data_IF_990838770432
#
_entry.id   IF_990838770432
#
_cell.length_a   1.000
_cell.length_b   1.000
_cell.length_c   1.000
_cell.angle_alpha   90.00
_cell.angle_beta   90.00
_cell.angle_gamma   90.00
#
_symmetry.space_group_name_H-M   'P 1'
#
loop_
_entity.id
_entity.type
_entity.pdbx_description
1 polymer ?
#
# COMPACT_ATOMS: atom_id res chain seq x y z
N UNK A 1 -2.93 -8.18 -25.71
CA UNK A 1 -2.08 -8.53 -26.35
C UNK A 1 -1.27 -9.60 -25.39
N UNK A 2 -1.28 -10.78 -25.82
CA UNK A 2 -0.49 -11.25 -25.28
C UNK A 2 1.08 -11.07 -25.52
N UNK A 3 1.55 -10.93 -23.87
CA UNK A 3 2.93 -10.92 -23.48
C UNK A 3 3.63 -12.24 -23.55
N UNK A 4 3.60 -13.09 -24.19
CA UNK A 4 4.22 -14.50 -24.29
C UNK A 4 5.68 -14.08 -24.57
N UNK A 5 6.59 -14.43 -23.43
CA UNK A 5 8.07 -14.08 -23.33
C UNK A 5 9.12 -12.48 -23.67
N UNK A 6 8.99 -11.99 -22.88
CA UNK A 6 9.25 -10.49 -22.74
C UNK A 6 10.67 -10.92 -22.93
N UNK A 7 11.09 -10.46 -23.78
CA UNK A 7 12.75 -9.96 -24.14
C UNK A 7 13.07 -9.37 -22.67
N UNK A 8 14.16 -9.46 -22.12
CA UNK A 8 15.08 -8.46 -21.22
C UNK A 8 16.39 -7.97 -21.97
N UNK A 9 16.78 -6.92 -21.01
CA UNK A 9 15.87 -5.82 -20.35
C UNK A 9 14.86 -4.98 -20.44
N UNK A 10 13.97 -5.03 -19.71
CA UNK A 10 12.55 -3.96 -19.80
C UNK A 10 13.12 -2.67 -19.12
N UNK A 11 12.64 -1.23 -19.74
CA UNK A 11 12.67 0.15 -18.94
C UNK A 11 11.37 0.45 -18.12
N UNK A 12 11.67 0.33 -16.87
CA UNK A 12 10.97 0.63 -16.01
C UNK A 12 10.26 2.19 -15.53
N UNK A 13 9.89 3.25 -15.29
CA UNK A 13 9.50 4.65 -15.14
C UNK A 13 8.11 4.34 -13.53
N UNK A 14 9.10 4.41 -12.32
CA UNK A 14 8.67 4.17 -11.59
C UNK A 14 8.01 5.61 -10.93
N UNK A 15 6.53 5.66 -11.13
CA UNK A 15 6.25 6.93 -10.43
C UNK A 15 5.51 6.93 -8.51
N UNK A 16 6.80 7.15 -7.74
CA UNK A 16 6.62 6.92 -6.32
C UNK A 16 8.04 6.33 -5.84
N UNK A 17 9.03 7.18 -5.54
CA UNK A 17 10.10 6.46 -4.96
C UNK A 17 10.27 6.12 -3.57
N UNK A 18 9.30 6.06 -3.05
CA UNK A 18 9.52 5.17 -0.86
C UNK A 18 9.98 4.36 -1.52
N UNK A 19 9.45 3.35 0.11
CA UNK A 19 10.04 1.88 0.49
C UNK A 19 9.83 1.06 -0.39
N UNK A 20 8.30 0.69 -0.73
CA UNK A 20 8.01 -0.03 -1.56
C UNK A 20 8.44 0.01 -2.79
N UNK A 21 8.54 1.25 -3.47
CA UNK A 21 9.23 1.26 -4.69
C UNK A 21 10.92 1.26 -4.36
N UNK A 22 11.19 1.42 -3.83
CA UNK A 22 13.14 0.60 -3.60
C UNK A 22 12.90 -0.80 -3.76
N UNK A 23 11.91 -1.48 -2.99
CA UNK A 23 12.38 -2.84 -3.00
C UNK A 23 11.47 -3.77 -4.68
N UNK A 24 10.46 -2.65 -4.67
CA UNK A 24 10.25 -3.32 -6.10
C UNK A 24 11.50 -3.20 -7.67
N UNK A 25 12.28 -1.39 -7.47
CA UNK A 25 13.81 -1.58 -8.15
C UNK A 25 14.70 -2.17 -8.05
N UNK A 26 15.03 -2.85 -6.52
CA UNK A 26 15.66 -4.05 -6.06
C UNK A 26 15.22 -5.28 -7.16
N UNK A 27 14.26 -5.66 -7.42
CA UNK A 27 13.38 -6.66 -7.83
C UNK A 27 13.66 -6.50 -8.99
N UNK A 28 13.39 -5.18 -9.72
CA UNK A 28 13.53 -5.48 -11.51
C UNK A 28 15.21 -5.32 -11.89
N UNK A 29 16.30 -4.98 -10.88
CA UNK A 29 17.40 -5.06 -11.12
C UNK A 29 17.67 -6.38 -10.76
N UNK A 30 17.28 -7.16 -10.35
CA UNK A 30 17.67 -8.74 -9.87
C UNK A 30 17.59 -9.38 -11.12
N UNK A 31 17.08 -9.02 -12.34
CA UNK A 31 16.37 -9.63 -13.27
C UNK A 31 17.21 -8.93 -14.40
N UNK A 32 17.94 -7.89 -14.25
CA UNK A 32 18.77 -7.14 -14.93
C UNK A 32 18.14 -6.04 -15.87
N UNK A 33 16.84 -5.44 -15.25
CA UNK A 33 15.77 -4.38 -15.75
C UNK A 33 16.37 -3.01 -15.45
N UNK A 34 16.22 -1.89 -16.32
CA UNK A 34 16.33 -1.10 -15.82
C UNK A 34 15.40 -0.14 -14.85
N UNK A 35 15.71 1.03 -14.35
CA UNK A 35 14.48 1.61 -13.55
C UNK A 35 15.22 2.99 -13.17
N UNK A 36 14.28 3.79 -13.30
CA UNK A 36 14.24 5.56 -13.76
C UNK A 36 13.21 5.16 -12.50
N UNK A 37 13.74 6.25 -11.40
CA UNK A 37 12.69 6.20 -9.97
C UNK A 37 12.49 7.93 -9.88
N UNK A 38 10.76 8.09 -9.80
CA UNK A 38 10.60 9.21 -10.32
C UNK A 38 10.25 9.71 -8.58
N UNK A 39 10.36 10.56 -7.83
CA UNK A 39 9.94 11.25 -6.61
C UNK A 39 9.41 13.29 -6.93
N UNK A 40 8.72 13.52 -5.57
CA UNK A 40 8.63 14.91 -5.75
C UNK A 40 10.04 15.27 -5.04
N UNK A 41 10.51 14.77 -4.46
CA UNK A 41 12.05 15.34 -3.80
C UNK A 41 13.62 14.10 -4.24
N UNK A 42 14.24 14.93 -3.92
CA UNK A 42 15.71 14.21 -3.98
C UNK A 42 16.02 13.03 -2.94
N UNK A 43 17.09 12.08 -3.38
CA UNK A 43 17.43 11.00 -2.36
C UNK A 43 16.63 10.16 -1.96
N UNK A 44 15.08 10.33 -2.49
CA UNK A 44 13.77 9.37 -2.30
C UNK A 44 14.46 7.65 -2.26
N UNK A 45 13.92 6.30 -1.13
CA UNK A 45 14.36 5.62 -1.28
C UNK A 45 14.82 4.74 -2.33
N UNK A 46 14.13 5.00 -3.30
CA UNK A 46 14.15 4.30 -4.75
C UNK A 46 14.84 4.53 -5.46
N UNK A 47 15.41 6.20 -5.67
CA UNK A 47 16.36 7.14 -6.51
C UNK A 47 17.66 5.92 -5.60
N UNK A 48 18.31 6.11 -4.61
CA UNK A 48 19.59 5.33 -3.97
C UNK A 48 19.70 3.49 -4.98
N UNK A 49 18.64 3.17 -5.41
CA UNK A 49 18.80 1.36 -6.33
C UNK A 49 18.72 1.88 -8.02
N UNK A 50 18.21 2.81 -8.61
CA UNK A 50 17.53 2.98 -9.41
C UNK A 50 18.87 2.92 -10.40
N UNK A 51 18.77 2.95 -11.92
CA UNK A 51 19.56 3.41 -12.97
C UNK A 51 19.43 5.10 -13.41
N UNK A 52 18.72 5.52 -13.10
CA UNK A 52 18.73 7.05 -13.43
C UNK A 52 17.34 7.65 -12.03
N UNK A 53 17.05 8.45 -11.70
CA UNK A 53 16.21 9.58 -11.20
C UNK A 53 15.66 10.69 -11.44
N UNK A 54 14.81 11.17 -11.19
CA UNK A 54 13.64 12.38 -11.67
C UNK A 54 13.16 13.27 -10.46
N UNK A 55 13.48 14.51 -10.58
CA UNK A 55 12.83 14.78 -9.31
C UNK A 55 11.38 15.92 -10.38
N UNK A 56 10.21 15.84 -9.84
CA UNK A 56 9.14 16.30 -10.59
C UNK A 56 8.33 16.24 -9.54
N UNK A 57 7.03 17.28 -9.73
CA UNK A 57 5.58 17.19 -9.30
C UNK A 57 4.97 16.28 -9.94
N UNK A 58 4.40 14.71 -9.40
CA UNK A 58 3.92 13.76 -10.57
C UNK A 58 1.97 14.42 -11.09
N UNK A 59 1.77 15.27 -10.48
CA UNK A 59 0.73 16.22 -10.03
C UNK A 59 0.69 16.64 -11.64
N UNK A 60 1.72 17.34 -12.22
CA UNK A 60 2.52 17.89 -13.40
C UNK A 60 2.22 17.44 -14.71
N UNK A 61 1.31 17.60 -15.26
CA UNK A 61 1.19 16.42 -16.63
C UNK A 61 1.97 17.19 -17.72
N UNK A 62 2.98 17.98 -17.62
CA UNK A 62 3.43 18.37 -18.54
C UNK A 62 5.26 17.89 -18.20
N UNK A 63 5.63 17.86 -16.95
CA UNK A 63 6.43 17.05 -16.46
C UNK A 63 6.63 15.82 -16.55
N UNK A 64 5.25 15.15 -16.40
CA UNK A 64 5.39 13.48 -16.76
C UNK A 64 5.51 13.40 -18.34
N UNK A 65 4.92 14.05 -18.73
CA UNK A 65 5.18 13.85 -20.81
C UNK A 65 6.50 14.21 -21.01
N UNK A 66 7.15 14.95 -20.46
CA UNK A 66 8.88 15.35 -20.44
C UNK A 66 9.51 14.03 -19.97
N UNK A 67 9.79 13.66 -19.03
CA UNK A 67 10.06 12.50 -18.68
C UNK A 67 10.07 11.27 -19.78
N UNK A 68 8.33 10.55 -19.30
CA UNK A 68 8.27 9.99 -20.68
C UNK A 68 8.92 10.02 -21.95
N UNK A 69 8.95 10.99 -22.76
CA UNK A 69 9.07 11.18 -23.76
C UNK A 69 10.81 11.53 -23.73
N UNK A 70 11.63 12.11 -22.41
CA UNK A 70 13.11 11.26 -22.71
C UNK A 70 13.12 10.00 -22.00
N UNK A 71 12.77 9.35 -21.43
CA UNK A 71 13.56 7.76 -21.21
C UNK A 71 12.73 6.95 -21.57
N UNK A 72 11.24 6.84 -22.78
CA UNK A 72 11.34 6.26 -23.76
C UNK A 72 10.46 4.40 -22.71
N UNK A 73 10.07 4.59 -21.76
CA UNK A 73 10.10 3.25 -20.93
C UNK A 73 9.21 2.40 -21.35
N UNK A 74 9.56 1.26 -21.58
CA UNK A 74 8.39 0.05 -21.97
C UNK A 74 7.00 -0.36 -20.71
N UNK A 75 7.49 -0.28 -19.45
CA UNK A 75 6.16 0.66 -18.43
C UNK A 75 6.31 1.46 -17.36
N UNK A 76 5.07 2.01 -17.20
CA UNK A 76 5.08 3.63 -16.22
C UNK A 76 4.18 2.18 -15.24
N UNK A 77 5.14 2.40 -13.78
CA UNK A 77 4.75 2.05 -12.32
C UNK A 77 3.99 2.80 -11.89
N UNK A 78 3.13 3.38 -11.46
CA UNK A 78 2.54 4.05 -10.17
C UNK A 78 2.28 3.80 -9.21
N UNK A 79 3.38 3.83 -8.48
CA UNK A 79 3.62 3.40 -6.64
C UNK A 79 2.84 4.67 -5.42
N UNK A 80 2.18 5.00 -5.82
CA UNK A 80 1.06 6.19 -4.77
C UNK A 80 0.39 6.95 -5.69
N UNK A 81 -0.12 7.46 -5.14
CA UNK A 81 -1.90 7.67 -5.05
C UNK A 81 -1.91 9.54 -5.69
N UNK A 82 -0.52 10.23 -5.69
CA UNK A 82 -0.24 11.54 -5.80
C UNK A 82 0.12 11.55 -7.34
N UNK A 83 -0.51 11.26 -8.47
CA UNK A 83 -0.42 11.41 -9.73
C UNK A 83 -1.53 11.67 -10.69
N UNK A 84 -1.54 12.44 -11.49
CA UNK A 84 -2.32 12.89 -12.55
C UNK A 84 -2.28 11.28 -13.46
N UNK A 85 -3.90 11.40 -13.10
CA UNK A 85 -4.01 10.33 -14.05
C UNK A 85 -4.73 10.19 -15.21
N UNK A 86 -5.36 11.55 -15.56
CA UNK A 86 -5.72 11.74 -17.05
C UNK A 86 -4.77 11.34 -17.66
N UNK A 87 -3.28 12.39 -16.94
CA UNK A 87 -2.39 11.95 -18.16
C UNK A 87 -1.37 9.93 -18.24
N UNK A 88 -1.80 9.51 -17.49
CA UNK A 88 -2.12 7.76 -17.71
C UNK A 88 -2.46 7.51 -18.62
N UNK A 89 -3.85 7.69 -18.59
CA UNK A 89 -5.10 7.03 -19.41
C UNK A 89 -4.25 7.91 -21.16
N UNK A 90 -4.00 9.19 -20.92
CA UNK A 90 -3.01 9.43 -22.20
C UNK A 90 -1.77 8.34 -22.71
N UNK A 91 -0.90 8.10 -21.99
CA UNK A 91 0.13 7.27 -22.32
C UNK A 91 -0.85 5.37 -22.75
N UNK A 92 -1.62 5.16 -21.81
CA UNK A 92 -1.91 3.58 -22.26
C UNK A 92 -2.55 4.12 -23.66
N UNK A 93 -3.47 5.43 -24.18
CA UNK A 93 -4.42 5.62 -25.43
C UNK A 93 -3.14 5.32 -25.89
N UNK A 94 -1.65 5.61 -26.07
CA UNK A 94 -0.76 6.17 -27.01
C UNK A 94 -0.15 4.57 -27.19
N UNK A 95 -0.37 3.62 -26.70
CA UNK A 95 0.22 2.06 -26.52
C UNK A 95 1.37 2.16 -25.56
N UNK A 96 1.56 2.58 -24.23
CA UNK A 96 2.68 2.64 -23.16
C UNK A 96 2.01 1.80 -22.44
N UNK A 97 2.63 0.85 -21.84
CA UNK A 97 1.88 -0.05 -20.85
C UNK A 97 1.98 0.79 -19.20
N UNK A 98 0.94 0.76 -18.86
CA UNK A 98 1.04 1.11 -17.46
C UNK A 98 0.27 0.10 -16.49
N UNK A 99 0.89 0.32 -15.27
CA UNK A 99 0.59 -1.07 -14.22
C UNK A 99 0.85 -0.47 -12.83
N UNK A 100 -0.32 -0.39 -11.94
CA UNK A 100 -1.82 -0.93 -12.24
C UNK A 100 -2.40 0.17 -13.59
N UNK A 101 -3.45 -0.34 -14.01
CA UNK A 101 -4.11 0.31 -15.12
C UNK A 101 -4.06 2.09 -14.78
N UNK A 102 -4.50 2.85 -15.70
CA UNK A 102 -4.97 4.36 -15.74
C UNK A 102 -6.02 4.25 -14.78
N UNK A 103 -7.12 3.34 -15.28
CA UNK A 103 -8.36 3.45 -14.82
C UNK A 103 -8.12 2.73 -13.18
N UNK A 104 -7.11 1.92 -13.02
CA UNK A 104 -7.23 1.10 -11.53
C UNK A 104 -6.81 2.03 -10.42
N UNK A 105 -5.58 2.56 -10.93
CA UNK A 105 -4.79 4.06 -10.15
C UNK A 105 -5.88 5.28 -9.94
N UNK A 106 -6.35 5.39 -10.72
CA UNK A 106 -7.63 6.77 -10.43
C UNK A 106 -8.80 6.05 -9.49
N UNK A 107 -9.53 5.14 -9.72
CA UNK A 107 -10.90 4.21 -8.82
C UNK A 107 -9.95 4.24 -7.56
N UNK A 108 -8.85 4.15 -7.08
CA UNK A 108 -7.96 3.64 -5.78
C UNK A 108 -7.84 5.02 -4.75
N UNK A 109 -6.95 5.93 -5.77
CA UNK A 109 -6.98 6.93 -5.17
C UNK A 109 -8.57 8.19 -4.53
N UNK A 110 -9.20 7.43 -5.41
CA UNK A 110 -10.75 7.92 -4.45
C UNK A 110 -11.59 6.74 -4.03
N UNK A 111 -11.49 7.75 -2.63
CA UNK A 111 -12.18 6.44 -2.14
C UNK A 111 -13.63 5.96 -2.03
N UNK A 112 -14.51 6.96 -2.68
CA UNK A 112 -15.73 6.85 -3.14
C UNK A 112 -15.86 6.00 -4.76
N UNK A 113 -15.32 6.02 -5.29
CA UNK A 113 -15.31 5.67 -6.73
C UNK A 113 -14.95 4.10 -6.29
N UNK A 114 -13.96 3.60 -5.54
CA UNK A 114 -13.59 2.33 -5.72
C UNK A 114 -14.60 1.75 -4.28
N UNK A 115 -15.10 2.01 -3.21
CA UNK A 115 -16.67 2.05 -2.50
C UNK A 115 -17.98 1.61 -3.13
N UNK A 116 -17.87 2.40 -4.53
CA UNK A 116 -19.48 2.66 -4.76
C UNK A 116 -19.39 1.64 -5.83
N UNK A 117 -17.97 1.31 -6.64
CA UNK A 117 -17.46 0.08 -7.56
C UNK A 117 -18.24 -1.02 -6.57
N UNK A 118 -16.96 -1.46 -5.59
CA UNK A 118 -17.33 -2.68 -4.46
C UNK A 118 -18.90 -2.62 -4.57
N UNK A 119 -19.32 -1.79 -3.23
CA UNK A 119 -20.67 -2.39 -2.80
C UNK A 119 -21.93 -1.83 -4.03
N UNK A 120 -21.30 -0.73 -4.70
CA UNK A 120 -23.08 -0.60 -6.29
C UNK A 120 -23.09 -1.43 -6.72
N UNK A 121 -21.98 -1.48 -7.59
CA UNK A 121 -22.18 -2.16 -8.80
C UNK A 121 -21.94 -3.99 -8.77
N UNK A 122 -20.63 -4.04 -7.91
CA UNK A 122 -20.59 -5.25 -8.11
C UNK A 122 -21.13 -5.95 -6.27
N UNK A 123 -21.97 -5.35 -5.97
CA UNK A 123 -22.73 -6.04 -4.78
C UNK A 123 -21.98 -6.61 -3.68
N UNK A 124 -20.35 -6.26 -3.64
CA UNK A 124 -19.84 -6.44 -2.34
C UNK A 124 -20.05 -6.35 -1.12
N UNK A 125 -20.07 -7.34 -0.18
CA UNK A 125 -20.24 -6.67 1.33
C UNK A 125 -19.32 -5.82 2.06
N UNK A 126 -19.33 -4.49 2.09
CA UNK A 126 -18.79 -3.52 2.45
C UNK A 126 -19.27 -2.95 3.69
N UNK A 127 -18.14 -2.10 4.71
CA UNK A 127 -19.32 -1.36 6.11
C UNK A 127 -20.07 -0.34 4.91
N UNK A 128 -21.83 -0.06 6.03
CA UNK A 128 -22.53 0.75 5.11
C UNK A 128 -21.99 2.27 5.51
N UNK A 129 -22.14 2.96 4.40
CA UNK A 129 -21.61 3.98 4.52
C UNK A 129 -22.58 4.79 3.47
N UNK A 130 -22.13 6.82 3.63
CA UNK A 130 -22.70 7.36 2.80
C UNK A 130 -21.72 8.78 2.90
N UNK A 131 -22.21 9.75 2.32
CA UNK A 131 -21.31 10.90 1.60
C UNK A 131 -21.82 12.07 2.28
N UNK A 132 -21.28 12.95 2.74
CA UNK A 132 -21.50 14.75 3.20
C UNK A 132 -20.29 15.26 2.32
N UNK A 133 -20.90 16.89 2.23
CA UNK A 133 -20.20 17.45 1.68
C UNK A 133 -20.57 19.07 2.65
N UNK A 134 -21.21 18.71 3.28
CA UNK A 134 -21.37 19.77 4.28
C UNK A 134 -21.76 19.45 5.93
N UNK A 135 -21.41 19.78 7.18
CA UNK A 135 -21.60 19.10 8.48
C UNK A 135 -23.20 18.99 8.48
N UNK A 136 -23.85 19.75 8.04
CA UNK A 136 -25.69 19.36 8.03
C UNK A 136 -25.60 17.70 7.47
N UNK A 137 -25.26 17.50 6.81
CA UNK A 137 -24.90 15.82 5.57
C UNK A 137 -24.66 15.56 6.10
N UNK A 138 -23.22 15.62 6.93
CA UNK A 138 -22.71 14.35 7.88
C UNK A 138 -23.51 14.27 8.68
N UNK A 139 -23.93 15.19 9.67
CA UNK A 139 -25.04 14.64 10.96
C UNK A 139 -26.31 14.10 10.28
N UNK A 140 -27.17 14.51 9.01
CA UNK A 140 -27.82 13.12 8.79
C UNK A 140 -26.99 12.10 8.27
N UNK A 141 -26.55 12.14 7.50
CA UNK A 141 -25.71 10.60 7.47
C UNK A 141 -25.41 9.85 8.40
N UNK A 142 -24.66 10.40 9.68
CA UNK A 142 -24.40 9.72 10.91
C UNK A 142 -25.24 9.04 11.78
N UNK A 143 -26.24 9.59 11.99
CA UNK A 143 -27.50 9.58 12.50
C UNK A 143 -28.61 8.15 11.83
N UNK A 144 -28.41 8.56 10.24
CA UNK A 144 -28.98 6.84 9.37
C UNK A 144 -27.87 5.71 9.88
N UNK A 145 -26.57 5.92 9.87
CA UNK A 145 -25.55 4.84 9.75
C UNK A 145 -25.26 4.88 11.13
N UNK A 146 -25.78 5.31 12.19
CA UNK A 146 -25.52 4.65 13.72
C UNK A 146 -24.14 5.52 14.27
N UNK A 147 -23.78 4.97 15.46
CA UNK A 147 -22.94 5.06 16.17
C UNK A 147 -22.51 3.83 17.02
N UNK A 148 -21.13 3.49 17.36
CA UNK A 148 -19.88 4.57 16.38
C UNK A 148 -20.20 4.70 14.85
N UNK A 149 -19.33 5.79 14.56
CA UNK A 149 -19.21 5.72 13.10
C UNK A 149 -17.69 5.87 12.46
N UNK A 150 -17.07 6.25 11.45
CA UNK A 150 -15.92 6.25 11.37
C UNK A 150 -16.17 7.47 10.43
N UNK A 151 -15.57 8.77 10.17
CA UNK A 151 -15.53 9.07 9.30
C UNK A 151 -14.13 9.82 8.49
N UNK A 152 -14.45 9.74 7.25
CA UNK A 152 -13.07 9.99 6.89
C UNK A 152 -12.80 11.09 5.72
N UNK A 153 -12.01 11.33 5.30
CA UNK A 153 -11.81 12.21 3.94
C UNK A 153 -11.78 11.33 2.23
N UNK A 154 -12.55 11.42 1.43
CA UNK A 154 -12.50 10.98 0.13
C UNK A 154 -11.33 10.68 0.00
N UNK A 155 -10.24 11.51 0.05
CA UNK A 155 -9.26 11.12 -0.97
C UNK A 155 -8.42 11.75 0.03
N UNK A 156 -7.50 11.20 1.06
CA UNK A 156 -6.27 10.79 2.08
C UNK A 156 -5.31 9.43 2.30
N UNK A 157 -4.49 9.52 2.41
CA UNK A 157 -3.59 8.43 2.61
C UNK A 157 -3.12 8.61 4.18
N UNK A 158 -2.96 6.77 4.97
CA UNK A 158 -2.62 6.81 5.90
C UNK A 158 -3.23 7.36 7.31
N UNK A 159 -4.32 7.29 7.09
CA UNK A 159 -5.19 7.60 8.23
C UNK A 159 -5.93 9.05 8.48
N UNK A 160 -5.03 9.61 7.47
CA UNK A 160 -5.09 11.14 7.88
C UNK A 160 -6.46 11.88 7.37
N UNK A 161 -6.97 12.37 8.40
CA UNK A 161 -7.98 13.08 8.80
C UNK A 161 -9.56 12.13 9.24
N UNK A 162 -8.90 10.75 9.75
CA UNK A 162 -9.73 10.07 9.98
C UNK A 162 -10.52 9.55 11.14
N UNK A 163 -11.47 9.83 11.76
CA UNK A 163 -12.07 9.86 13.32
C UNK A 163 -12.95 8.80 13.54
N UNK A 164 -13.06 7.98 14.73
CA UNK A 164 -14.01 7.09 15.25
C UNK A 164 -14.81 7.97 15.83
N UNK A 165 -16.39 8.25 15.56
CA UNK A 165 -17.37 9.44 16.31
C UNK A 165 -18.61 8.11 17.73
N UNK A 166 -18.35 8.72 18.42
CA UNK A 166 -19.09 7.44 19.69
C UNK A 166 -20.59 8.39 19.67
N UNK A 167 -20.57 9.40 19.30
CA UNK A 167 -21.61 10.24 19.52
C UNK A 167 -21.32 11.68 18.81
N UNK A 168 -23.13 12.08 18.60
CA UNK A 168 -23.21 13.37 18.04
C UNK A 168 -22.33 14.67 18.13
N UNK A 169 -21.59 14.56 19.31
CA UNK A 169 -20.81 15.87 19.49
C UNK A 169 -19.74 15.86 19.16
N UNK A 170 -19.16 14.95 18.77
CA UNK A 170 -17.73 14.47 18.39
C UNK A 170 -17.94 14.95 16.69
N UNK A 171 -19.08 14.87 16.28
CA UNK A 171 -19.56 15.00 14.42
C UNK A 171 -18.59 16.49 13.84
N UNK A 172 -18.70 17.58 14.92
CA UNK A 172 -18.23 19.15 14.30
C UNK A 172 -16.48 18.77 14.05
N UNK A 173 -15.91 18.11 15.50
CA UNK A 173 -14.40 17.97 15.09
C UNK A 173 -13.88 17.17 13.95
N UNK A 174 -14.66 16.08 14.00
CA UNK A 174 -14.34 14.97 12.83
C UNK A 174 -14.41 15.74 11.67
N UNK A 175 -15.73 16.35 11.19
CA UNK A 175 -15.53 16.78 10.14
C UNK A 175 -14.62 17.87 9.97
N UNK A 176 -13.87 18.83 10.51
CA UNK A 176 -12.82 19.79 11.22
C UNK A 176 -11.51 19.12 10.76
N UNK A 177 -11.59 18.37 11.20
CA UNK A 177 -10.14 17.48 11.08
C UNK A 177 -10.12 16.45 9.76
N UNK A 178 -11.42 15.95 9.62
CA UNK A 178 -11.28 15.54 8.33
C UNK A 178 -11.13 16.56 6.90
N UNK A 179 -11.49 17.46 6.90
CA UNK A 179 -12.03 18.64 5.98
C UNK A 179 -10.48 19.40 5.82
N UNK A 180 -9.68 19.19 7.13
CA UNK A 180 -8.15 20.01 6.91
C UNK A 180 -6.97 19.17 6.18
N UNK A 181 -7.56 18.05 6.63
CA UNK A 181 -5.99 17.00 6.16
C UNK A 181 -6.55 16.15 5.07
N UNK A 182 -7.67 16.75 4.47
CA UNK A 182 -8.13 15.99 3.03
C UNK A 182 -7.19 16.78 1.98
N UNK A 183 -7.16 16.40 0.99
CA UNK A 183 -6.57 16.45 -0.25
C UNK A 183 -7.68 16.73 -1.54
N UNK A 184 -7.55 17.74 -2.12
CA UNK A 184 -8.66 18.37 -3.17
C UNK A 184 -9.26 19.41 -2.69
N UNK A 185 -9.64 20.14 -4.19
CA UNK A 185 -10.76 21.40 -3.88
C UNK A 185 -12.05 20.75 -2.96
N UNK A 186 -12.54 20.53 -2.96
CA UNK A 186 -13.53 19.78 -2.67
C UNK A 186 -13.53 19.24 -1.02
N UNK A 187 -14.59 20.04 0.23
CA UNK A 187 -14.55 19.53 1.44
C UNK A 187 -15.96 18.36 1.12
N UNK A 188 -15.63 16.93 1.01
CA UNK A 188 -16.29 15.77 0.62
C UNK A 188 -15.73 14.75 1.37
N UNK A 189 -16.38 14.09 2.86
CA UNK A 189 -15.85 12.92 3.55
C UNK A 189 -17.12 11.57 2.94
N UNK A 190 -16.50 10.95 3.63
CA UNK A 190 -17.47 9.48 3.68
C UNK A 190 -17.72 8.96 4.91
N UNK A 191 -18.82 8.78 5.63
CA UNK A 191 -19.31 8.01 6.78
C UNK A 191 -18.98 6.57 6.82
N UNK A 192 -18.87 5.69 7.47
CA UNK A 192 -18.78 4.55 7.42
C UNK A 192 -19.08 3.90 8.94
N UNK A 193 -19.82 2.85 8.75
CA UNK A 193 -20.58 1.65 9.81
C UNK A 193 -19.17 1.30 10.60
N UNK A 194 -18.59 1.52 11.98
CA UNK A 194 -18.35 0.99 12.42
C UNK A 194 -17.84 -0.51 12.54
N UNK A 195 -17.47 -1.09 12.00
CA UNK A 195 -17.27 -2.51 11.71
C UNK A 195 -16.47 -3.34 13.19
N UNK A 196 -17.10 -3.97 13.67
CA UNK A 196 -16.11 -4.96 15.11
C UNK A 196 -15.82 -6.11 14.29
N UNK A 197 -14.81 -6.16 14.80
CA UNK A 197 -13.68 -6.95 13.80
C UNK A 197 -12.90 -8.09 14.67
N UNK A 198 -12.62 -9.29 14.29
CA UNK A 198 -11.93 -10.54 14.65
C UNK A 198 -10.18 -9.95 14.23
N UNK A 199 -10.41 -9.65 13.24
CA UNK A 199 -9.06 -9.49 12.85
C UNK A 199 -9.13 -8.80 10.97
N UNK A 200 -8.53 -8.10 11.08
CA UNK A 200 -7.47 -7.47 9.65
C UNK A 200 -6.97 -7.83 9.24
N UNK A 201 -7.25 -8.69 7.73
CA UNK A 201 -5.94 -8.87 6.68
C UNK A 201 -5.78 -8.15 5.49
N UNK A 202 -4.82 -8.26 5.14
CA UNK A 202 -4.68 -7.96 3.63
C UNK A 202 -4.13 -9.08 2.53
N UNK A 203 -5.16 -9.48 1.56
CA UNK A 203 -5.15 -10.32 0.97
C UNK A 203 -4.08 -9.89 -0.69
N UNK A 204 -3.14 -10.38 -0.34
CA UNK A 204 -2.42 -9.95 -1.71
C UNK A 204 -2.89 -10.98 -3.47
N UNK A 205 -3.37 -10.47 -4.01
CA UNK A 205 -4.13 -10.39 -4.97
C UNK A 205 -3.40 -10.20 -6.44
N UNK A 206 -2.78 -11.74 -7.22
CA UNK A 206 -1.80 -11.40 -8.27
C UNK A 206 -2.69 -11.69 -9.35
N UNK A 207 -2.82 -10.65 -10.78
CA UNK A 207 -3.46 -10.70 -11.82
C UNK A 207 -2.57 -10.88 -12.84
N UNK A 208 -2.50 -11.77 -13.55
CA UNK A 208 -1.71 -12.25 -14.65
C UNK A 208 -2.11 -12.12 -15.90
N UNK A 209 -1.63 -11.16 -16.99
CA UNK A 209 -1.63 -10.87 -18.34
C UNK A 209 -2.58 -12.59 -18.76
N UNK A 210 -2.53 -13.70 -18.66
CA UNK A 210 -3.27 -15.10 -18.83
C UNK A 210 -2.86 -15.78 -17.41
N UNK A 211 -4.07 -16.39 -17.56
CA UNK A 211 -4.13 -17.52 -16.43
C UNK A 211 -4.88 -17.54 -15.35
N UNK A 212 -5.12 -18.22 -13.91
CA UNK A 212 -5.74 -17.79 -13.07
C UNK A 212 -5.25 -16.35 -11.86
N UNK A 213 -6.23 -15.70 -11.62
CA UNK A 213 -6.20 -15.48 -10.19
C UNK A 213 -5.34 -15.97 -9.30
N UNK A 214 -4.23 -15.17 -8.96
CA UNK A 214 -3.45 -16.01 -7.96
C UNK A 214 -3.55 -15.53 -6.62
N UNK A 215 -3.22 -16.01 -5.05
CA UNK A 215 -3.60 -15.33 -4.21
C UNK A 215 -2.40 -15.60 -3.08
N UNK A 216 -1.82 -15.10 -2.14
CA UNK A 216 -0.72 -14.92 -1.08
C UNK A 216 -1.56 -15.79 -0.19
N UNK A 217 -1.14 -16.53 0.78
CA UNK A 217 -1.64 -16.83 2.49
C UNK A 217 -2.20 -15.10 2.97
N UNK A 218 -3.17 -15.05 3.61
CA UNK A 218 -3.50 -13.66 4.34
C UNK A 218 -2.44 -13.49 4.90
N UNK A 219 -2.51 -11.94 5.41
CA UNK A 219 -1.52 -11.18 6.18
C UNK A 219 -2.21 -10.91 6.64
N UNK A 220 -2.01 -10.99 8.61
CA UNK A 220 -2.64 -10.21 9.83
C UNK A 220 -1.99 -8.77 9.75
N UNK A 221 -2.15 -7.87 9.58
CA UNK A 221 -1.98 -6.86 10.36
C UNK A 221 -2.57 -6.24 11.42
N UNK A 222 -1.71 -5.11 11.99
CA UNK A 222 -2.31 -4.28 13.16
C UNK A 222 -1.90 -2.54 12.82
N UNK A 223 -2.97 -1.80 12.92
CA UNK A 223 -2.46 -0.44 12.49
C UNK A 223 -2.92 -0.04 13.88
N UNK A 224 -2.06 1.79 13.99
CA UNK A 224 -2.34 2.64 15.37
C UNK A 224 -2.20 3.78 14.22
N UNK A 225 -3.08 4.62 14.62
CA UNK A 225 -3.60 6.17 13.78
C UNK A 225 -3.62 5.84 12.80
N UNK A 226 -4.43 5.15 12.05
CA UNK A 226 -3.97 4.70 10.68
C UNK A 226 -2.80 4.30 9.67
N UNK A 227 -2.27 4.01 10.45
CA UNK A 227 -0.77 4.03 10.11
C UNK A 227 -0.23 2.63 10.72
N UNK A 228 0.50 1.40 9.46
CA UNK A 228 0.80 0.79 9.82
C UNK A 228 1.86 0.34 10.61
N UNK A 229 1.59 -0.71 11.90
CA UNK A 229 2.81 -1.16 12.57
C UNK A 229 3.25 -2.45 12.48
N UNK A 230 2.33 -3.64 12.63
CA UNK A 230 3.11 -4.50 12.73
C UNK A 230 2.06 -5.62 11.43
N UNK A 231 2.59 -6.79 10.57
CA UNK A 231 1.89 -7.64 10.26
C UNK A 231 2.40 -8.96 10.20
N UNK A 232 1.90 -9.90 9.96
CA UNK A 232 2.29 -11.36 10.55
C UNK A 232 1.79 -12.27 9.21
N UNK A 233 2.15 -13.49 8.65
CA UNK A 233 1.87 -13.98 7.44
C UNK A 233 2.63 -15.86 7.54
N UNK A 234 1.12 -16.50 7.75
CA UNK A 234 -0.09 -16.66 8.02
C UNK A 234 -1.13 -16.10 8.54
N UNK A 235 -2.12 -15.40 8.75
CA UNK A 235 -2.92 -15.38 9.02
C UNK A 235 -3.70 -16.36 9.51
N UNK A 236 -4.54 -16.39 10.68
CA UNK A 236 -5.36 -17.59 11.17
C UNK A 236 -6.66 -17.00 10.90
N UNK A 237 -6.90 -17.94 9.68
CA UNK A 237 -8.33 -17.15 9.08
C UNK A 237 -9.18 -18.62 8.88
N UNK A 238 -10.62 -18.73 9.08
CA UNK A 238 -11.66 -19.65 8.88
C UNK A 238 -11.52 -20.10 7.60
N UNK A 239 -11.57 -20.85 6.59
CA UNK A 239 -11.33 -21.52 5.48
C UNK A 239 -12.12 -20.80 4.70
N UNK A 240 -14.11 -21.00 4.85
CA UNK A 240 -14.92 -20.25 4.05
C UNK A 240 -15.06 -18.76 4.31
N UNK A 241 -14.17 -18.03 5.38
CA UNK A 241 -14.35 -16.64 5.20
C UNK A 241 -13.05 -16.41 4.63
N UNK A 242 -11.99 -17.15 4.56
CA UNK A 242 -10.70 -16.56 3.29
C UNK A 242 -11.20 -17.03 1.90
N UNK A 243 -12.61 -18.09 1.89
CA UNK A 243 -12.63 -18.18 0.02
C UNK A 243 -13.55 -16.86 -0.12
N UNK A 244 -14.33 -16.64 1.02
CA UNK A 244 -15.45 -15.01 0.75
C UNK A 244 -14.20 -14.29 0.45
N UNK A 245 -13.42 -13.51 0.70
CA UNK A 245 -12.34 -13.18 0.86
C UNK A 245 -11.63 -13.11 -0.36
N UNK A 246 -11.42 -14.15 -0.97
CA UNK A 246 -10.74 -14.47 -2.61
C UNK A 246 -11.32 -14.08 -3.16
N UNK A 247 -12.89 -14.76 -3.48
CA UNK A 247 -13.81 -14.04 -4.41
C UNK A 247 -13.83 -12.69 -4.35
N UNK A 248 -14.00 -12.10 -3.78
CA UNK A 248 -14.26 -10.70 -3.44
C UNK A 248 -13.26 -9.99 -3.59
N UNK A 249 -12.19 -10.57 -3.73
CA UNK A 249 -10.54 -9.81 -4.24
C UNK A 249 -10.66 -10.13 -5.83
N UNK A 250 -10.98 -11.17 -5.46
CA UNK A 250 -10.85 -11.53 -7.58
C UNK A 250 -12.09 -10.61 -8.35
N UNK A 251 -13.29 -10.41 -7.58
CA UNK A 251 -14.43 -10.17 -8.90
C UNK A 251 -13.57 -8.74 -8.72
N UNK A 252 -13.35 -7.76 -7.77
CA UNK A 252 -12.99 -6.35 -8.28
C UNK A 252 -12.02 -6.08 -8.80
N UNK A 253 -10.73 -6.54 -8.46
CA UNK A 253 -9.57 -6.77 -8.92
C UNK A 253 -9.49 -6.93 -10.54
N UNK A 254 -10.42 -7.88 -10.93
CA UNK A 254 -10.86 -8.32 -12.61
C UNK A 254 -11.44 -7.38 -13.40
N UNK A 255 -12.75 -6.51 -12.37
CA UNK A 255 -13.02 -5.29 -13.36
C UNK A 255 -12.45 -4.17 -12.88
N UNK A 256 -11.75 -3.97 -12.08
CA UNK A 256 -10.04 -3.24 -12.21
C UNK A 256 -9.23 -3.16 -13.76
N UNK A 257 -9.17 -4.32 -13.82
CA UNK A 257 -8.33 -5.03 -14.64
C UNK A 257 -6.55 -4.55 -14.78
N UNK A 258 -6.15 -5.36 -15.97
CA UNK A 258 -4.46 -5.11 -16.02
C UNK A 258 -4.03 -6.56 -15.23
N UNK A 259 -2.60 -6.02 -15.10
CA UNK A 259 -1.70 -7.32 -15.18
C UNK A 259 -1.02 -6.74 -13.65
N UNK A 260 -0.22 -7.10 -12.38
CA UNK A 260 0.20 -6.76 -11.41
C UNK A 260 -0.39 -7.41 -10.06
N UNK A 261 0.24 -6.77 -9.05
CA UNK A 261 -0.95 -7.32 -7.56
C UNK A 261 -1.43 -6.07 -6.64
N UNK A 262 -2.37 -6.43 -6.38
CA UNK A 262 -3.26 -6.26 -5.28
C UNK A 262 -3.13 -6.42 -4.11
N UNK A 263 -3.27 -5.30 -2.96
CA UNK A 263 -3.24 -5.16 -1.50
C UNK A 263 -4.97 -5.19 -1.20
N UNK A 264 -5.54 -6.30 -1.36
CA UNK A 264 -6.94 -6.20 -0.99
C UNK A 264 -7.14 -6.06 1.02
N UNK A 265 -7.77 -5.12 1.43
CA UNK A 265 -7.68 -5.44 2.63
C UNK A 265 -9.40 -5.26 3.53
N UNK A 266 -9.61 -6.83 4.70
CA UNK A 266 -10.79 -6.88 4.60
C UNK A 266 -10.88 -6.71 6.18
N UNK A 267 -12.33 -6.60 6.86
CA UNK A 267 -12.36 -7.08 8.23
C UNK A 267 -13.15 -8.20 8.25
N UNK A 268 -12.42 -8.88 9.36
CA UNK A 268 -12.71 -10.34 9.66
C UNK A 268 -13.99 -10.07 10.97
N UNK A 269 -15.21 -10.84 10.42
CA UNK A 269 -15.71 -10.85 11.89
C UNK A 269 -16.26 -12.61 12.29
N UNK A 270 -16.77 -13.20 13.26
CA UNK A 270 -17.09 -14.73 12.80
C UNK A 270 -17.92 -15.07 11.48
N UNK A 271 -18.61 -14.19 10.84
CA UNK A 271 -19.57 -14.90 10.17
C UNK A 271 -19.39 -14.38 8.54
N UNK A 272 -18.41 -13.59 8.50
CA UNK A 272 -18.41 -12.54 6.74
C UNK A 272 -16.59 -12.08 6.82
N UNK A 273 -16.06 -12.38 5.50
CA UNK A 273 -15.09 -11.25 5.07
C UNK A 273 -15.84 -10.17 4.80
N UNK A 274 -15.28 -8.99 5.05
CA UNK A 274 -15.84 -7.69 4.80
C UNK A 274 -15.06 -6.53 4.26
N UNK A 275 -15.49 -6.18 2.87
CA UNK A 275 -14.23 -5.57 2.34
C UNK A 275 -14.20 -4.11 2.90
N UNK A 276 -12.89 -3.94 3.09
CA UNK A 276 -12.54 -2.44 3.18
C UNK A 276 -11.88 -1.22 2.66
N UNK A 277 -10.95 -1.72 1.71
CA UNK A 277 -9.86 -1.20 0.91
C UNK A 277 -9.48 -1.79 -0.14
N UNK A 278 -8.55 -1.44 -1.04
CA UNK A 278 -7.97 -1.86 -2.13
C UNK A 278 -6.83 -0.93 -2.18
N UNK A 279 -5.48 -1.32 -2.66
CA UNK A 279 -3.93 -0.64 -3.12
C UNK A 279 -3.64 -1.58 -4.34
N UNK A 280 -3.65 -0.88 -5.48
CA UNK A 280 -3.31 -1.83 -7.00
C UNK A 280 -2.08 -1.81 -7.08
N UNK A 281 -1.21 -2.13 -6.04
CA UNK A 281 0.43 -1.84 -5.74
C UNK A 281 0.79 -2.54 -4.86
N UNK A 282 1.82 -2.91 -4.59
CA UNK A 282 2.48 -4.04 -3.50
C UNK A 282 1.84 -2.95 -2.21
N UNK A 283 1.83 -3.63 -1.16
CA UNK A 283 1.01 -2.92 0.10
C UNK A 283 2.38 -2.95 1.26
N UNK A 284 1.89 -1.79 2.28
CA UNK A 284 2.98 -1.81 3.26
C UNK A 284 3.17 -3.34 4.42
N UNK A 285 1.62 -4.20 4.60
CA UNK A 285 1.96 -5.00 4.95
C UNK A 285 2.48 -5.89 4.58
N UNK A 286 2.41 -6.32 3.06
CA UNK A 286 3.17 -7.70 2.63
C UNK A 286 4.51 -7.23 2.72
N UNK A 287 5.24 -6.37 3.17
CA UNK A 287 6.99 -6.22 3.45
C UNK A 287 7.72 -7.71 4.30
N UNK A 288 6.59 -8.21 4.98
CA UNK A 288 6.89 -9.98 5.86
C UNK A 288 6.83 -10.36 4.68
N UNK A 289 5.96 -10.83 3.55
CA UNK A 289 6.78 -11.21 2.54
C UNK A 289 7.99 -11.88 2.03
N UNK A 290 8.89 -10.59 2.58
CA UNK A 290 10.32 -10.64 2.19
C UNK A 290 11.30 -11.73 2.82
N UNK A 291 10.76 -12.13 3.80
CA UNK A 291 11.27 -13.27 4.33
C UNK A 291 10.06 -14.48 4.73
N UNK A 292 8.77 -14.39 4.25
CA UNK A 292 7.56 -15.17 4.96
C UNK A 292 7.89 -16.52 3.59
N UNK A 293 7.93 -15.94 2.12
CA UNK A 293 7.26 -16.69 1.06
C UNK A 293 8.70 -16.89 -0.51
N UNK A 294 8.21 -17.88 -0.86
CA UNK A 294 9.46 -18.04 -1.81
C UNK A 294 9.38 -16.98 -2.77
N UNK A 295 8.46 -16.09 -2.98
CA UNK A 295 8.61 -14.83 -3.66
C UNK A 295 7.75 -13.72 -2.91
N UNK A 296 8.26 -12.62 -2.58
CA UNK A 296 8.25 -11.59 -2.20
C UNK A 296 6.83 -10.46 -3.06
N UNK A 297 6.34 -9.82 -2.27
CA UNK A 297 5.12 -9.50 -3.26
C UNK A 297 5.36 -8.27 -4.38
N UNK A 298 6.92 -7.89 -4.21
CA UNK A 298 7.57 -6.93 -5.01
C UNK A 298 8.28 -8.34 -6.38
N UNK A 299 8.56 -9.23 -5.96
CA UNK A 299 8.95 -10.46 -7.56
C UNK A 299 7.57 -10.56 -7.85
N UNK A 300 6.47 -10.93 -7.38
CA UNK A 300 5.50 -11.49 -7.76
C UNK A 300 4.74 -9.63 -8.60
N UNK A 301 4.98 -8.92 -8.19
CA UNK A 301 4.39 -7.86 -9.15
C UNK A 301 5.37 -7.69 -10.14
N UNK A 302 6.64 -7.97 -9.90
CA UNK A 302 7.32 -7.87 -11.35
C UNK A 302 7.08 -8.63 -12.02
N UNK A 303 6.89 -10.06 -11.89
CA UNK A 303 7.12 -10.88 -12.91
C UNK A 303 5.38 -11.06 -13.20
N UNK A 304 4.38 -10.68 -12.63
CA UNK A 304 2.91 -10.64 -13.24
C UNK A 304 2.94 -9.46 -14.41
N UNK A 305 3.80 -8.04 -14.19
CA UNK A 305 3.97 -7.14 -15.35
C UNK A 305 4.52 -7.97 -16.47
N UNK A 306 5.73 -8.29 -15.99
CA UNK A 306 6.49 -8.59 -17.33
C UNK A 306 5.66 -10.06 -17.89
N UNK A 307 4.95 -10.97 -17.25
CA UNK A 307 4.15 -11.99 -18.02
C UNK A 307 5.10 -13.06 -17.52
N UNK A 308 5.73 -13.12 -16.76
CA UNK A 308 6.69 -14.50 -16.09
C UNK A 308 5.94 -15.51 -15.33
N UNK A 309 6.30 -16.62 -15.29
CA UNK A 309 5.53 -17.60 -14.73
C UNK A 309 5.72 -17.55 -13.32
N UNK A 310 4.39 -17.87 -12.45
CA UNK A 310 4.04 -17.62 -11.30
C UNK A 310 3.80 -19.11 -11.01
N UNK A 311 3.83 -20.52 -10.82
CA UNK A 311 3.92 -21.34 -11.01
C UNK A 311 3.63 -21.80 -9.14
N UNK A 312 4.37 -21.24 -7.98
CA UNK A 312 3.48 -21.48 -7.27
C UNK A 312 3.62 -20.67 -5.90
N UNK A 313 3.35 -20.41 -4.37
CA UNK A 313 3.57 -19.11 -3.43
C UNK A 313 3.49 -20.24 -2.21
N UNK A 314 4.25 -20.66 -2.01
CA UNK A 314 4.78 -21.08 -0.67
C UNK A 314 5.56 -20.15 0.55
N UNK A 315 4.37 -20.31 1.62
CA UNK A 315 5.26 -19.65 2.74
C UNK A 315 6.02 -20.62 3.75
N UNK A 316 7.02 -20.53 3.76
CA UNK A 316 8.35 -21.23 4.32
C UNK A 316 8.11 -21.72 6.02
N UNK A 317 8.19 -20.29 6.73
CA UNK A 317 7.23 -20.92 7.97
C UNK A 317 6.71 -19.23 8.80
N UNK A 318 5.96 -19.85 9.82
CA UNK A 318 5.16 -18.32 10.04
C UNK A 318 6.41 -17.09 10.41
N UNK A 319 6.05 -15.82 9.70
CA UNK A 319 6.92 -14.97 9.76
C UNK A 319 6.09 -13.38 10.11
N UNK A 320 6.66 -12.65 10.79
CA UNK A 320 5.97 -10.86 11.14
C UNK A 320 7.03 -9.88 10.98
N UNK A 321 6.61 -9.03 10.80
CA UNK A 321 7.12 -7.52 10.28
C UNK A 321 6.75 -6.17 11.33
N UNK A 322 7.15 -5.68 11.44
CA UNK A 322 7.23 -4.25 12.94
C UNK A 322 8.08 -3.11 12.17
N UNK A 323 7.49 -1.90 12.33
CA UNK A 323 7.72 -0.67 11.52
C UNK A 323 8.63 -0.31 12.73
N UNK A 324 9.62 0.65 12.00
CA UNK A 324 10.80 0.92 12.74
C UNK A 324 10.45 2.90 12.66
N UNK A 325 9.94 3.15 13.69
CA UNK A 325 9.39 4.79 13.77
C UNK A 325 10.06 6.26 14.24
N UNK A 326 10.41 6.61 13.85
CA UNK A 326 10.97 7.83 14.09
C UNK A 326 10.07 8.81 15.21
N UNK A 327 10.85 9.29 16.11
CA UNK A 327 10.23 9.87 17.72
C UNK A 327 10.32 11.69 17.08
N UNK A 328 10.78 12.00 16.17
CA UNK A 328 11.11 13.50 15.79
C UNK A 328 11.11 13.91 14.31
N UNK A 329 10.54 14.97 14.47
CA UNK A 329 10.88 15.78 13.13
C UNK A 329 12.62 16.33 13.23
N UNK A 330 13.10 15.91 11.44
CA UNK A 330 14.71 16.28 11.42
C UNK A 330 14.50 18.05 11.00
N UNK A 331 15.31 18.63 11.11
CA UNK A 331 15.72 19.70 10.99
C UNK A 331 16.66 19.79 9.30
N UNK A 332 16.45 20.44 8.35
CA UNK A 332 17.21 20.22 6.98
C UNK A 332 18.69 19.99 7.14
N UNK A 333 19.38 20.54 8.32
CA UNK A 333 20.24 20.21 8.29
C UNK A 333 21.04 18.82 8.91
N UNK A 334 19.97 18.31 9.46
CA UNK A 334 20.29 16.84 10.26
C UNK A 334 20.22 15.71 9.26
N UNK A 335 20.90 14.45 9.54
CA UNK A 335 21.21 13.87 9.10
C UNK A 335 20.54 12.65 9.61
N UNK A 336 19.72 11.24 8.89
CA UNK A 336 19.73 10.62 9.60
C UNK A 336 20.34 9.48 10.04
N UNK A 337 20.62 9.04 11.43
CA UNK A 337 21.39 7.84 11.81
C UNK A 337 20.79 6.36 12.45
N UNK A 338 21.40 5.67 12.52
CA UNK A 338 20.54 4.62 12.95
C UNK A 338 21.58 3.67 13.89
N UNK A 339 21.23 3.20 15.24
CA UNK A 339 21.77 2.85 16.22
C UNK A 339 21.13 2.00 16.23
N UNK A 340 21.73 0.60 17.56
CA UNK A 340 21.63 -0.69 17.47
C UNK A 340 21.14 -1.36 16.89
N UNK A 341 21.44 -1.68 15.53
CA UNK A 341 21.59 -2.35 14.10
C UNK A 341 22.22 -4.05 14.52
N UNK A 342 23.57 -3.81 15.26
CA UNK A 342 24.04 -4.77 15.48
C UNK A 342 23.62 -5.74 16.21
N UNK A 343 22.94 -5.09 17.16
CA UNK A 343 22.35 -5.83 18.51
C UNK A 343 20.99 -6.33 18.07
N UNK A 344 20.27 -5.86 17.31
CA UNK A 344 19.45 -5.88 16.70
C UNK A 344 19.05 -7.08 15.74
N UNK A 345 20.82 -7.46 14.81
CA UNK A 345 20.62 -8.47 13.94
C UNK A 345 21.52 -9.92 14.64
N UNK A 346 21.66 -9.66 15.93
CA UNK A 346 22.55 -10.43 16.87
C UNK A 346 20.77 -12.03 17.07
N UNK A 347 19.50 -11.27 16.76
CA UNK A 347 18.57 -12.57 17.09
C UNK A 347 18.49 -14.17 15.79
N UNK A 348 18.61 -14.25 15.83
CA UNK A 348 18.47 -15.82 14.58
C UNK A 348 17.34 -15.84 13.93
N UNK A 349 16.83 -16.02 12.70
CA UNK A 349 15.71 -15.66 11.76
C UNK A 349 15.33 -14.14 12.27
N UNK A 350 15.71 -13.30 11.83
CA UNK A 350 15.56 -12.24 11.70
C UNK A 350 16.33 -10.95 10.68
N UNK A 351 15.62 -9.84 10.52
CA UNK A 351 16.29 -9.07 9.07
C UNK A 351 15.74 -7.75 8.93
N UNK A 352 16.72 -6.30 8.71
CA UNK A 352 15.93 -5.38 8.74
C UNK A 352 16.33 -4.69 7.44
N UNK A 353 15.23 -3.71 7.15
CA UNK A 353 15.36 -2.95 5.84
C UNK A 353 15.14 -1.77 6.41
N UNK A 354 15.99 -1.16 6.11
CA UNK A 354 16.03 0.36 6.26
C UNK A 354 15.83 1.35 5.02
N UNK A 355 15.02 1.83 5.32
CA UNK A 355 14.02 2.76 3.72
C UNK A 355 15.44 3.66 2.92
N UNK A 356 16.01 4.40 3.86
CA UNK A 356 17.31 5.30 3.96
C UNK A 356 16.26 6.56 3.40
N UNK A 357 14.93 6.97 3.87
CA UNK A 357 14.51 8.30 4.01
C UNK A 357 15.44 9.55 4.18
N UNK A 358 15.51 10.61 3.71
CA UNK A 358 16.40 12.04 3.94
C UNK A 358 16.14 12.54 5.15
N UNK A 359 15.13 12.49 5.54
CA UNK A 359 14.31 13.26 6.61
C UNK A 359 13.16 12.42 7.28
N UNK A 360 13.06 12.78 8.70
CA UNK A 360 12.14 12.46 9.64
C UNK A 360 10.80 13.16 10.29
N UNK A 361 9.58 12.67 10.76
CA UNK A 361 9.04 13.28 11.23
C UNK A 361 8.37 12.31 12.66
N UNK A 362 8.07 12.72 13.45
CA UNK A 362 7.32 11.71 14.24
C UNK A 362 6.37 10.47 14.11
N UNK A 363 6.71 9.46 14.23
CA UNK A 363 6.01 8.35 13.34
C UNK A 363 6.51 7.72 12.27
N UNK A 364 7.03 8.39 11.42
CA UNK A 364 7.72 8.52 10.04
C UNK A 364 7.93 6.89 10.47
N UNK A 365 7.47 6.07 9.51
CA UNK A 365 8.43 4.44 9.06
C UNK A 365 9.78 4.57 8.31
N UNK A 366 10.78 4.00 8.98
CA UNK A 366 12.26 4.71 8.57
C UNK A 366 12.95 3.55 8.48
N UNK A 367 12.21 2.21 8.43
CA UNK A 367 12.22 0.62 8.55
C UNK A 367 11.90 -0.77 8.95
N UNK A 368 12.05 -1.79 8.61
CA UNK A 368 11.05 -2.56 9.06
C UNK A 368 12.12 -3.40 9.15
N UNK A 369 11.63 -4.18 10.41
CA UNK A 369 12.01 -5.26 11.25
C UNK A 369 11.26 -6.50 10.71
N UNK A 370 12.20 -7.72 10.54
CA UNK A 370 11.63 -9.00 9.54
C UNK A 370 11.74 -10.01 10.46
N UNK A 371 10.87 -10.81 10.98
CA UNK A 371 11.39 -12.33 11.74
C UNK A 371 10.59 -13.62 11.49
N UNK A 372 10.98 -14.67 11.59
CA UNK A 372 10.15 -15.61 11.49
C UNK A 372 10.46 -16.78 12.69
N UNK A 373 9.97 -17.76 13.20
CA UNK A 373 10.06 -18.28 13.96
C UNK A 373 8.86 -19.61 14.13
N UNK A 374 8.43 -20.45 14.85
CA UNK A 374 8.05 -21.61 15.19
C UNK A 374 6.37 -21.27 15.08
N UNK A 375 5.83 -19.93 15.55
CA UNK A 375 4.53 -19.36 15.57
C UNK A 375 4.44 -17.92 15.09
N UNK A 376 3.16 -17.45 15.27
CA UNK A 376 2.90 -16.37 14.72
C UNK A 376 3.67 -15.34 15.65
N UNK A 377 2.31 -15.78 16.94
CA UNK A 377 2.97 -15.33 18.19
C UNK A 377 4.72 -15.32 18.67
N UNK A 378 5.59 -15.84 18.63
CA UNK A 378 6.89 -15.57 18.62
C UNK A 378 7.16 -14.73 17.67
N UNK A 379 6.95 -15.02 16.50
CA UNK A 379 7.66 -14.20 15.14
C UNK A 379 7.16 -12.66 15.29
N UNK A 380 5.93 -12.13 15.83
CA UNK A 380 5.57 -11.05 16.29
C UNK A 380 6.49 -10.19 17.54
N UNK A 381 6.76 -11.30 18.71
CA UNK A 381 7.13 -10.69 19.90
C UNK A 381 8.74 -10.64 19.01
N UNK A 382 8.97 -11.27 18.31
CA UNK A 382 10.65 -11.31 17.90
C UNK A 382 10.71 -10.12 16.53
N UNK A 383 10.03 -9.52 16.13
CA UNK A 383 9.69 -8.58 15.02
C UNK A 383 9.89 -7.10 15.69
N UNK A 384 8.89 -7.64 16.92
CA UNK A 384 8.49 -6.22 17.26
C UNK A 384 9.97 -5.74 18.47
N UNK A 385 10.68 -6.83 19.16
CA UNK A 385 11.99 -6.62 19.87
C UNK A 385 13.14 -6.05 18.47
N UNK A 386 13.23 -6.49 17.66
CA UNK A 386 13.75 -6.00 16.70
C UNK A 386 14.10 -4.64 15.99
N UNK A 387 12.99 -4.15 15.71
CA UNK A 387 12.09 -3.36 15.63
C UNK A 387 12.79 -1.74 17.08
N UNK A 388 12.23 -2.15 18.27
CA UNK A 388 12.66 -1.52 19.10
C UNK A 388 14.10 -1.22 19.81
N UNK A 389 14.82 -2.25 19.22
CA UNK A 389 16.54 -2.00 19.09
C UNK A 389 17.18 -1.18 18.63
N UNK A 390 16.96 -1.08 17.02
CA UNK A 390 16.86 0.34 16.44
C UNK A 390 16.50 1.45 16.71
N UNK A 391 17.25 2.21 16.86
CA UNK A 391 16.94 3.77 17.38
C UNK A 391 17.60 4.63 16.17
N UNK A 392 16.29 5.56 15.57
CA UNK A 392 16.59 6.73 14.72
C UNK A 392 16.21 7.99 15.41
N UNK A 393 17.87 8.06 14.70
CA UNK A 393 18.84 9.29 15.68
C UNK A 393 18.72 9.79 14.03
N UNK A 394 19.22 11.74 14.94
CA UNK A 394 19.56 12.89 14.09
C UNK A 394 21.15 13.69 14.31
N UNK A 395 22.03 13.62 13.63
CA UNK A 395 23.00 14.15 13.66
C UNK A 395 22.83 15.60 13.37
N UNK A 396 23.60 16.76 13.62
CA UNK A 396 23.66 17.55 13.19
C UNK A 396 25.01 17.49 12.39
N UNK A 397 25.14 18.63 10.96
CA UNK A 397 26.05 18.83 10.11
C UNK A 397 27.17 19.81 10.98
#
# INVERSE_FOLDING_TARGET
MSVTGSTLPKTFLLLGSGELGKEFAIAAKRLGNQVIAVDRYANAPAMQVADEAEVISMLDGDALESIVTKHRPDFIVPEIEAIRTEKLAEFEARGITVIPTAAATHYTMNRDRIRDLAAGELGVRTARYGYAATLAELQAVAAEIGFPNVVKPVMSSSGKGQSVVRSPEELTTAWQYATEQGRGDQAKVIVEEFIHFELEITLLTIRQWSGPTLFCPPIGHRQERGDYQESWQPAPIAPELLKQAQSIAQRVTETLGGAGIFGVEFFITPDAAIFSELSPRPHDTGMVTLVSQNLNEFELHLRAILGLPIPEITVYEPAASAAILANRQSDPAESVVYDGLAEALMEPGTDVRLFGKPSTRQYRRMGVALARADSIDQARAKANRVARSVQVNLTGL
#
